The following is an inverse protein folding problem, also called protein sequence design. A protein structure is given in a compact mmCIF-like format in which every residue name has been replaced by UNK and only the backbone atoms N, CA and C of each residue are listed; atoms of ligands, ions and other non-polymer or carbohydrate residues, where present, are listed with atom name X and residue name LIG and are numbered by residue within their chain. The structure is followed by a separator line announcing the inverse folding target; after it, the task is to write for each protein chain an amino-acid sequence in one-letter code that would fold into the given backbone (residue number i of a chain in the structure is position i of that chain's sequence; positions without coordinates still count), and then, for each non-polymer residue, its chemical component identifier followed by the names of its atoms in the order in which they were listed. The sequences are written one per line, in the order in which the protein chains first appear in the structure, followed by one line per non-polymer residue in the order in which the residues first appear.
data_IF_524165808231
#
_entry.id   IF_524165808231
#
_cell.length_a   1.000
_cell.length_b   1.000
_cell.length_c   1.000
_cell.angle_alpha   90.00
_cell.angle_beta   90.00
_cell.angle_gamma   90.00
#
_symmetry.space_group_name_H-M   'P 1'
#
loop_
_entity.id
_entity.type
_entity.pdbx_description
1 polymer ?
#
# COMPACT_ATOMS: atom_id res chain seq x y z
N UNK A 1 -6.61 41.59 7.39
CA UNK A 1 -6.45 40.27 6.94
C UNK A 1 -5.80 40.42 5.55
N UNK A 2 -4.60 39.31 5.31
CA UNK A 2 -3.70 39.05 4.99
C UNK A 2 -4.35 37.94 3.48
N UNK A 3 -4.10 38.38 1.81
CA UNK A 3 -4.53 37.84 1.06
C UNK A 3 -3.87 36.51 1.35
N UNK A 4 -4.12 35.24 0.92
CA UNK A 4 -3.52 34.07 0.48
C UNK A 4 -2.39 34.24 -0.57
N UNK A 5 -1.36 33.67 -0.47
CA UNK A 5 0.04 33.93 -1.24
C UNK A 5 -0.84 33.03 -2.55
N UNK A 6 -0.05 33.01 -3.18
CA UNK A 6 -0.34 32.40 -4.70
C UNK A 6 0.24 30.91 -4.75
N UNK A 7 0.93 30.23 -3.98
CA UNK A 7 1.80 29.21 -3.38
C UNK A 7 -0.11 28.28 -2.74
N UNK A 8 -0.36 29.30 -1.83
CA UNK A 8 -1.49 28.61 -0.73
C UNK A 8 -2.87 28.36 -1.83
N UNK A 9 -2.94 28.83 -2.66
CA UNK A 9 -4.22 28.90 -3.99
C UNK A 9 -3.81 27.61 -4.74
N UNK A 10 -2.36 27.76 -5.37
CA UNK A 10 -1.81 26.40 -6.20
C UNK A 10 -2.35 25.29 -5.40
N UNK A 11 -1.83 25.31 -4.34
CA UNK A 11 -2.43 24.46 -3.06
C UNK A 11 -3.61 23.68 -2.95
N UNK A 12 -4.83 24.39 -2.90
CA UNK A 12 -6.04 24.55 -2.99
C UNK A 12 -6.54 24.04 -3.96
N UNK A 13 -6.38 24.68 -5.24
CA UNK A 13 -6.33 23.98 -6.41
C UNK A 13 -5.99 22.81 -6.79
N UNK A 14 -4.61 22.21 -5.98
CA UNK A 14 -4.25 20.61 -6.44
C UNK A 14 -4.55 19.91 -5.17
N UNK A 15 -4.92 20.23 -3.76
CA UNK A 15 -6.36 19.48 -2.85
C UNK A 15 -7.14 18.75 -3.80
N UNK A 16 -7.98 20.36 -4.62
CA UNK A 16 -9.09 19.82 -5.43
C UNK A 16 -8.83 18.97 -6.66
N UNK A 17 -7.44 19.19 -7.48
CA UNK A 17 -7.59 18.16 -8.64
C UNK A 17 -7.02 16.60 -7.94
N UNK A 18 -6.86 16.57 -6.47
CA UNK A 18 -6.87 15.53 -6.08
C UNK A 18 -8.32 14.71 -6.02
N UNK A 19 -9.26 15.85 -5.48
CA UNK A 19 -10.96 15.38 -5.48
C UNK A 19 -11.25 15.39 -6.93
N UNK A 20 -10.45 15.90 -7.93
CA UNK A 20 -10.85 15.36 -9.35
C UNK A 20 -10.40 14.05 -10.14
N UNK A 21 -9.27 13.45 -9.27
CA UNK A 21 -9.04 12.38 -9.42
C UNK A 21 -9.72 11.08 -8.73
N UNK A 22 -10.54 11.84 -7.85
CA UNK A 22 -11.51 10.96 -7.16
C UNK A 22 -12.90 10.61 -7.98
N UNK A 23 -12.94 11.52 -8.93
CA UNK A 23 -13.74 11.27 -9.68
C UNK A 23 -13.43 10.73 -11.29
N UNK A 24 -12.40 10.46 -11.31
CA UNK A 24 -11.79 9.65 -12.36
C UNK A 24 -11.33 8.63 -12.35
N UNK A 25 -10.74 8.46 -11.18
CA UNK A 25 -10.56 7.29 -10.19
C UNK A 25 -12.04 6.29 -10.14
N UNK A 26 -12.62 6.43 -9.73
CA UNK A 26 -14.40 6.06 -9.26
C UNK A 26 -14.41 5.17 -10.69
N UNK A 27 -14.30 5.84 -11.82
CA UNK A 27 -14.61 5.56 -13.16
C UNK A 27 -14.25 4.23 -13.39
N UNK A 28 -12.87 4.23 -12.88
CA UNK A 28 -11.87 3.17 -13.14
C UNK A 28 -11.80 1.84 -12.38
N UNK A 29 -12.41 2.28 -11.28
CA UNK A 29 -13.02 1.28 -10.26
C UNK A 29 -13.75 0.98 -10.44
N UNK A 30 -15.10 1.27 -11.53
CA UNK A 30 -16.39 0.98 -11.51
C UNK A 30 -16.48 -0.20 -12.72
N UNK A 31 -14.96 -0.17 -13.81
CA UNK A 31 -14.89 -1.40 -14.75
C UNK A 31 -14.56 -2.02 -14.38
N UNK A 32 -13.42 -2.60 -13.32
CA UNK A 32 -13.52 -3.78 -13.01
C UNK A 32 -14.05 -4.49 -11.63
N UNK A 33 -15.92 -4.36 -11.96
CA UNK A 33 -16.34 -5.14 -11.52
C UNK A 33 -16.74 -6.30 -11.50
N UNK A 34 -15.79 -7.02 -11.45
CA UNK A 34 -16.20 -9.19 -11.84
C UNK A 34 -17.49 -9.49 -10.97
N UNK A 35 -18.05 -10.27 -11.40
CA UNK A 35 -19.46 -10.51 -11.03
C UNK A 35 -20.16 -10.73 -9.56
N UNK A 36 -21.38 -10.14 -9.62
CA UNK A 36 -22.46 -10.55 -8.11
C UNK A 36 -22.02 -12.23 -7.24
N UNK A 37 -22.27 -11.90 -6.12
CA UNK A 37 -23.04 -12.78 -5.19
C UNK A 37 -22.25 -14.03 -5.39
N UNK A 38 -21.60 -14.28 -4.10
CA UNK A 38 -21.85 -15.13 -3.04
C UNK A 38 -21.95 -14.41 -1.40
N UNK A 39 -22.77 -14.89 -0.58
CA UNK A 39 -23.43 -14.54 0.24
C UNK A 39 -22.82 -15.97 1.32
N UNK A 40 -21.07 -15.51 1.74
CA UNK A 40 -20.84 -16.38 2.64
C UNK A 40 -21.35 -16.45 3.71
N UNK A 41 -22.16 -17.26 4.18
CA UNK A 41 -22.73 -18.16 5.62
C UNK A 41 -21.20 -18.61 6.08
N UNK A 42 -21.13 -18.22 7.25
CA UNK A 42 -19.62 -19.05 7.77
C UNK A 42 -20.23 -20.68 7.49
N UNK A 43 -18.84 -21.47 6.43
CA UNK A 43 -18.83 -22.45 6.72
C UNK A 43 -17.56 -23.13 7.14
N UNK A 44 -17.26 -23.77 8.34
CA UNK A 44 -15.51 -23.78 8.22
C UNK A 44 -15.10 -25.07 7.37
N UNK A 45 -14.05 -24.74 6.42
CA UNK A 45 -13.70 -26.00 6.01
C UNK A 45 -12.21 -26.29 6.41
N UNK A 46 -11.58 -27.05 6.99
CA UNK A 46 -10.38 -27.19 7.60
C UNK A 46 -9.52 -27.74 6.52
N UNK A 47 -8.22 -27.05 6.18
CA UNK A 47 -7.66 -27.60 5.65
C UNK A 47 -6.15 -27.99 6.26
N UNK A 48 -5.50 -28.23 6.64
CA UNK A 48 -4.24 -28.65 6.92
C UNK A 48 -3.07 -28.51 6.55
N UNK A 49 -2.04 -27.33 6.26
CA UNK A 49 -0.62 -27.31 5.94
C UNK A 49 -0.20 -26.58 7.03
N UNK A 50 0.83 -27.46 7.51
CA UNK A 50 2.17 -27.37 8.17
C UNK A 50 2.04 -26.15 9.40
N UNK A 51 1.72 -26.23 10.61
CA UNK A 51 2.14 -25.48 11.68
C UNK A 51 3.32 -25.73 12.39
N UNK A 52 4.33 -25.33 12.77
CA UNK A 52 5.52 -26.14 13.89
C UNK A 52 4.86 -26.63 15.01
N UNK A 53 5.10 -27.50 15.34
CA UNK A 53 3.80 -28.19 16.66
C UNK A 53 4.88 -27.70 17.95
N UNK A 54 5.24 -26.75 17.96
CA UNK A 54 5.54 -25.96 20.10
C UNK A 54 4.39 -25.04 19.87
N UNK A 55 3.20 -25.87 20.11
CA UNK A 55 1.82 -25.56 21.17
C UNK A 55 2.44 -24.83 22.11
N UNK A 56 2.64 -22.94 22.31
CA UNK A 56 3.00 -22.54 23.82
C UNK A 56 2.24 -23.32 24.72
N UNK A 57 3.01 -24.12 25.66
CA UNK A 57 2.08 -24.34 27.57
C UNK A 57 1.61 -23.11 27.87
N UNK A 58 1.95 -22.27 27.97
CA UNK A 58 1.53 -21.12 28.64
C UNK A 58 0.29 -20.42 28.07
N UNK A 59 0.47 -20.55 26.57
CA UNK A 59 -0.97 -20.05 26.23
C UNK A 59 -2.27 -20.79 26.26
N UNK A 60 -1.83 -22.23 25.92
CA UNK A 60 -2.77 -23.20 26.55
C UNK A 60 -3.33 -22.88 27.98
N UNK A 61 -2.16 -22.75 29.07
CA UNK A 61 -2.64 -22.69 30.31
C UNK A 61 -3.15 -21.04 29.86
N UNK A 62 -3.33 -20.33 29.45
CA UNK A 62 -4.00 -19.06 29.30
C UNK A 62 -5.23 -19.32 29.31
N UNK A 63 -5.48 -20.34 28.29
CA UNK A 63 -6.96 -20.56 27.45
C UNK A 63 -7.49 -21.27 28.16
N UNK A 64 -7.07 -22.27 29.28
CA UNK A 64 -7.60 -22.85 30.24
C UNK A 64 -7.96 -22.25 31.86
N UNK A 65 -7.78 -20.74 31.56
CA UNK A 65 -7.88 -19.88 32.84
C UNK A 65 -6.94 -20.27 34.26
N UNK A 66 -5.73 -21.05 33.94
CA UNK A 66 -5.27 -21.30 34.53
C UNK A 66 -3.67 -20.52 34.76
N UNK A 67 -3.79 -19.49 34.14
CA UNK A 67 -3.01 -18.46 34.13
C UNK A 67 -3.59 -16.93 34.71
N UNK A 68 -3.94 -16.83 35.87
CA UNK A 68 -5.11 -16.08 36.08
C UNK A 68 -4.12 -14.36 36.37
N UNK A 69 -2.66 -14.55 36.42
CA UNK A 69 -2.19 -13.41 37.35
C UNK A 69 -0.94 -13.44 36.05
N UNK A 70 -1.39 -13.66 35.05
CA UNK A 70 -0.04 -13.46 33.69
C UNK A 70 0.19 -11.83 33.94
N UNK A 71 1.33 -11.55 33.70
CA UNK A 71 2.18 -10.34 33.40
C UNK A 71 2.71 -10.31 31.88
N UNK A 72 3.06 -9.25 31.62
CA UNK A 72 3.86 -8.89 30.16
C UNK A 72 5.20 -9.59 30.39
N UNK A 73 5.71 -9.13 31.48
CA UNK A 73 6.91 -10.01 31.56
C UNK A 73 7.41 -11.55 31.56
N UNK A 74 6.41 -12.15 32.02
CA UNK A 74 6.19 -13.42 31.93
C UNK A 74 5.82 -13.96 30.73
N UNK A 75 5.34 -13.49 29.37
CA UNK A 75 5.47 -13.84 28.54
C UNK A 75 6.81 -14.35 27.60
N UNK A 76 7.80 -13.97 28.10
CA UNK A 76 9.29 -14.12 27.60
C UNK A 76 9.35 -15.05 26.43
N UNK A 77 9.92 -16.07 25.85
CA UNK A 77 9.82 -16.75 24.62
C UNK A 77 8.30 -17.03 23.90
N UNK A 78 7.14 -16.93 24.80
CA UNK A 78 6.17 -17.14 23.90
C UNK A 78 5.67 -16.27 23.44
N UNK A 79 5.61 -14.78 24.13
CA UNK A 79 5.13 -13.32 23.35
C UNK A 79 4.66 -13.70 21.68
N UNK A 80 5.58 -14.34 20.69
CA UNK A 80 4.99 -14.32 19.56
C UNK A 80 3.94 -15.09 19.48
N UNK A 81 3.80 -16.40 20.20
CA UNK A 81 2.99 -16.70 19.74
C UNK A 81 1.88 -16.72 20.41
N UNK A 82 1.81 -15.54 21.21
CA UNK A 82 0.94 -14.74 22.01
C UNK A 82 0.16 -13.78 20.98
N UNK A 83 1.20 -12.86 20.63
CA UNK A 83 0.67 -11.70 19.68
C UNK A 83 0.35 -12.57 18.22
N UNK A 84 0.49 -14.00 17.90
CA UNK A 84 -0.14 -14.45 16.79
C UNK A 84 -1.66 -15.22 17.56
N UNK A 85 -2.16 -15.35 18.57
CA UNK A 85 -3.34 -15.96 18.92
C UNK A 85 -4.18 -14.52 19.14
N UNK A 86 -5.35 -14.85 18.79
CA UNK A 86 -6.60 -14.11 19.23
C UNK A 86 -7.32 -13.23 20.46
N UNK A 87 -6.73 -14.32 21.44
CA UNK A 87 -6.98 -13.90 22.64
C UNK A 87 -5.66 -13.32 23.10
N UNK A 88 -4.40 -13.91 23.10
CA UNK A 88 -2.89 -13.86 23.41
C UNK A 88 -2.35 -11.65 22.85
N UNK A 89 -3.07 -11.94 21.70
CA UNK A 89 -2.48 -10.52 21.02
C UNK A 89 -3.69 -9.38 22.26
N UNK A 90 -4.84 -9.56 22.07
CA UNK A 90 -5.74 -8.61 22.99
C UNK A 90 -4.90 -8.65 24.72
N UNK A 91 -4.65 -9.51 24.79
CA UNK A 91 -4.04 -9.79 26.30
C UNK A 91 -2.55 -8.37 26.19
N UNK A 92 -1.79 -8.95 25.21
CA UNK A 92 -0.56 -8.30 25.26
C UNK A 92 -0.87 -6.42 24.63
N UNK A 93 -2.21 -6.35 24.11
CA UNK A 93 -2.84 -5.03 23.45
C UNK A 93 -3.11 -4.40 25.03
N UNK A 94 -4.04 -5.08 25.76
CA UNK A 94 -4.45 -4.48 27.03
C UNK A 94 -3.47 -4.07 28.39
N UNK A 95 -2.28 -5.21 28.22
CA UNK A 95 -1.25 -4.88 29.29
C UNK A 95 -0.34 -3.70 28.78
N UNK A 96 -0.05 -3.28 27.59
CA UNK A 96 1.08 -2.96 26.75
C UNK A 96 0.44 -1.05 27.21
N UNK A 97 -0.62 -0.91 27.40
CA UNK A 97 -0.83 0.51 28.03
C UNK A 97 -1.10 1.11 28.87
N UNK A 98 -0.64 -0.34 30.08
CA UNK A 98 -0.53 0.42 31.42
C UNK A 98 1.04 -0.21 32.26
N UNK A 99 1.54 -1.02 31.26
CA UNK A 99 2.69 -1.32 31.44
C UNK A 99 4.31 -0.24 31.72
N UNK A 100 4.87 -0.40 32.65
CA UNK A 100 5.67 0.22 33.03
C UNK A 100 7.16 0.27 31.60
N UNK A 101 8.17 0.78 31.40
CA UNK A 101 8.97 1.05 30.41
C UNK A 101 9.89 -0.11 30.28
N UNK A 102 10.25 -0.64 31.73
CA UNK A 102 11.13 -2.19 31.36
C UNK A 102 10.12 -3.12 30.99
N UNK A 103 9.35 -3.51 31.41
CA UNK A 103 8.09 -3.92 30.84
C UNK A 103 7.88 -4.18 28.92
N UNK A 104 7.44 -2.53 29.03
CA UNK A 104 7.64 -2.62 27.32
C UNK A 104 8.92 -3.04 26.60
N UNK A 105 9.98 -2.46 27.02
CA UNK A 105 11.26 -3.22 26.45
C UNK A 105 11.41 -4.84 26.61
N UNK A 106 11.09 -5.37 27.33
CA UNK A 106 11.41 -6.86 27.70
C UNK A 106 10.09 -7.29 26.38
N UNK A 107 8.65 -6.38 26.34
CA UNK A 107 8.26 -7.37 24.97
C UNK A 107 8.94 -7.33 23.91
N UNK A 108 9.55 -5.64 23.57
CA UNK A 108 9.91 -5.28 22.55
C UNK A 108 11.14 -6.37 22.41
N UNK A 109 12.02 -6.35 23.06
CA UNK A 109 13.03 -7.93 22.86
C UNK A 109 12.49 -8.93 22.70
N UNK A 110 11.48 -9.26 23.47
CA UNK A 110 11.07 -10.96 22.92
C UNK A 110 10.47 -11.06 21.59
N UNK A 111 10.04 -9.89 21.10
CA UNK A 111 9.19 -10.26 20.14
C UNK A 111 10.22 -9.64 18.54
N UNK A 112 12.01 -9.78 18.99
CA UNK A 112 12.81 -8.98 18.07
C UNK A 112 12.88 -10.02 17.04
N UNK A 113 13.76 -10.15 15.71
CA UNK A 113 13.55 -10.62 15.12
C UNK A 113 11.87 -11.32 14.17
N UNK A 114 10.94 -10.80 14.89
CA UNK A 114 9.55 -11.41 13.99
C UNK A 114 9.11 -10.63 13.80
N UNK A 115 9.23 -9.31 14.15
CA UNK A 115 8.61 -8.08 14.07
C UNK A 115 7.92 -8.35 12.64
N UNK A 116 8.49 -8.43 11.50
CA UNK A 116 8.02 -8.24 10.01
C UNK A 116 7.49 -9.27 10.07
N UNK A 117 7.31 -10.56 10.62
CA UNK A 117 6.29 -11.20 10.39
C UNK A 117 4.86 -11.30 11.12
N UNK A 118 4.85 -10.52 12.23
CA UNK A 118 4.11 -10.07 12.92
C UNK A 118 3.51 -8.93 12.17
N UNK A 119 3.95 -8.01 11.65
CA UNK A 119 3.15 -7.05 11.06
C UNK A 119 2.31 -7.33 9.80
N UNK A 120 2.54 -9.02 9.12
CA UNK A 120 1.65 -9.12 7.97
C UNK A 120 0.82 -9.91 8.78
N UNK A 121 0.40 -10.31 9.78
CA UNK A 121 -0.54 -10.97 10.36
C UNK A 121 -1.42 -10.68 11.41
N UNK A 122 -2.55 -10.86 10.84
CA UNK A 122 -3.97 -9.74 11.64
C UNK A 122 -3.66 -9.51 12.87
N UNK A 123 -3.50 -10.29 14.21
CA UNK A 123 -3.39 -10.38 15.65
C UNK A 123 -1.92 -9.52 15.73
N UNK A 124 -0.81 -9.94 14.79
CA UNK A 124 0.19 -9.07 15.40
C UNK A 124 0.64 -8.29 14.52
N UNK A 125 -0.03 -7.88 13.33
CA UNK A 125 -0.38 -6.19 13.24
C UNK A 125 -0.54 -5.12 14.41
N UNK A 126 -2.05 -5.63 15.05
CA UNK A 126 -2.56 -4.79 16.23
C UNK A 126 -1.33 -5.16 17.22
N UNK A 127 -0.77 -6.23 17.53
CA UNK A 127 0.42 -5.70 18.46
C UNK A 127 1.25 -4.79 18.26
N UNK A 128 2.37 -4.97 17.12
CA UNK A 128 3.34 -3.77 16.95
C UNK A 128 3.12 -2.59 17.02
N UNK A 129 1.50 -2.12 16.33
CA UNK A 129 0.99 -0.73 15.99
C UNK A 129 0.65 -0.40 17.27
N UNK A 130 0.11 -1.32 18.50
CA UNK A 130 0.06 -1.15 19.73
C UNK A 130 1.23 -0.42 20.37
N UNK A 131 2.57 -1.44 20.12
CA UNK A 131 3.76 -1.51 21.07
C UNK A 131 4.29 0.21 19.96
N UNK A 132 4.38 0.06 19.19
CA UNK A 132 4.90 1.66 18.57
C UNK A 132 4.29 2.90 19.30
N UNK A 133 2.96 2.61 19.66
CA UNK A 133 2.48 4.02 20.50
C UNK A 133 2.83 4.71 21.46
N UNK A 134 3.29 2.67 22.15
CA UNK A 134 3.30 2.80 23.56
C UNK A 134 4.63 3.42 24.14
N UNK A 135 5.75 1.86 23.65
CA UNK A 135 6.86 2.42 23.96
C UNK A 135 7.79 3.22 23.46
N UNK A 136 8.72 3.42 24.65
CA UNK A 136 10.16 4.55 24.10
C UNK A 136 10.75 4.76 22.77
N UNK A 137 11.42 5.89 22.71
CA UNK A 137 11.98 6.24 21.14
C UNK A 137 12.54 4.86 20.42
N UNK A 138 13.89 4.86 21.59
CA UNK A 138 14.62 3.51 21.36
C UNK A 138 13.81 2.47 21.04
N UNK A 139 12.98 1.81 21.41
CA UNK A 139 12.26 0.70 21.47
C UNK A 139 11.73 1.01 19.62
N UNK A 140 10.97 1.86 19.48
CA UNK A 140 10.56 2.18 18.05
C UNK A 140 11.35 2.43 17.12
N UNK A 141 12.78 3.00 17.53
CA UNK A 141 13.55 2.73 16.23
C UNK A 141 14.43 0.90 16.07
N UNK A 142 14.22 0.20 17.25
CA UNK A 142 14.42 -1.24 16.56
C UNK A 142 13.55 -1.91 15.74
N UNK A 143 12.11 -1.06 16.45
CA UNK A 143 10.63 -1.76 15.83
C UNK A 143 10.75 -1.58 14.24
N UNK A 144 11.20 -0.32 13.92
CA UNK A 144 11.08 0.32 12.60
C UNK A 144 12.81 -0.35 11.68
N UNK A 145 13.73 -0.35 12.49
CA UNK A 145 14.85 -1.25 11.75
C UNK A 145 14.48 -2.71 11.14
N UNK A 146 13.64 -3.36 11.91
CA UNK A 146 13.17 -4.53 11.35
C UNK A 146 12.26 -4.36 9.90
N UNK A 147 11.68 -3.06 10.27
CA UNK A 147 10.07 -3.18 8.61
C UNK A 147 10.78 -2.21 7.83
N UNK A 148 12.31 -1.71 7.91
CA UNK A 148 12.79 -0.44 6.61
C UNK A 148 13.79 -1.47 5.47
N UNK A 149 13.25 -2.94 5.55
CA UNK A 149 13.61 -3.54 4.56
C UNK A 149 12.69 -3.90 3.35
N UNK A 150 11.42 -3.76 4.25
CA UNK A 150 9.66 -4.03 3.40
C UNK A 150 8.93 -3.01 3.45
N UNK A 151 9.25 -1.85 3.79
CA UNK A 151 8.55 -0.70 3.65
C UNK A 151 7.08 -0.62 2.72
N UNK A 152 7.83 -0.91 1.40
CA UNK A 152 6.80 -0.66 0.25
C UNK A 152 6.15 -2.21 0.30
N UNK A 153 6.51 -3.58 0.31
CA UNK A 153 5.39 -4.39 0.65
C UNK A 153 4.67 -4.52 1.86
N UNK A 154 5.37 -3.80 2.92
CA UNK A 154 3.99 -4.06 4.00
C UNK A 154 2.60 -3.39 3.82
N UNK A 155 2.82 -2.01 2.89
CA UNK A 155 1.78 -0.70 2.84
C UNK A 155 1.35 -1.25 1.77
N UNK A 156 1.50 -2.12 1.08
CA UNK A 156 0.84 -3.24 -0.06
C UNK A 156 -0.18 -3.97 0.37
N UNK A 157 0.56 -4.38 1.86
CA UNK A 157 0.06 -5.29 2.66
C UNK A 157 -1.39 -5.27 3.23
N UNK A 158 -2.96 -5.83 3.22
CA UNK A 158 -4.18 -5.43 4.18
C UNK A 158 -3.81 -5.49 5.57
N UNK A 159 -2.61 -6.18 6.28
CA UNK A 159 -2.12 -5.82 7.47
C UNK A 159 -0.96 -5.05 7.88
N UNK A 160 -0.14 -4.84 6.89
CA UNK A 160 1.12 -4.46 7.05
C UNK A 160 0.83 -2.59 6.82
N UNK A 161 -0.14 -2.39 5.97
CA UNK A 161 -0.38 -0.88 5.96
C UNK A 161 -0.82 -0.52 7.28
N UNK A 162 -1.52 -1.16 8.15
CA UNK A 162 -1.71 -0.53 9.30
C UNK A 162 -0.62 -0.19 10.24
N UNK A 163 0.53 -1.35 10.12
CA UNK A 163 1.78 -0.80 10.91
C UNK A 163 2.87 0.07 10.24
N UNK A 164 2.45 0.26 8.85
CA UNK A 164 3.36 1.34 8.13
C UNK A 164 2.19 2.57 8.64
N UNK A 165 1.39 2.65 8.46
CA UNK A 165 0.20 4.00 8.85
C UNK A 165 0.71 3.71 10.73
N UNK A 166 0.79 3.03 11.33
CA UNK A 166 1.20 3.29 13.05
C UNK A 166 2.63 4.17 12.89
N UNK A 167 3.40 3.70 12.02
CA UNK A 167 4.98 4.06 12.54
C UNK A 167 4.78 6.04 11.63
N UNK A 168 4.51 5.71 10.62
CA UNK A 168 3.79 7.17 10.17
C UNK A 168 3.51 8.17 11.18
N UNK A 169 2.44 7.69 12.55
CA UNK A 169 1.54 8.28 13.04
C UNK A 169 2.54 8.52 14.60
N UNK A 170 3.32 7.91 15.20
CA UNK A 170 3.23 7.95 16.13
C UNK A 170 4.85 8.26 16.93
N UNK A 171 5.79 7.52 15.58
CA UNK A 171 7.28 7.62 15.36
C UNK A 171 7.83 8.80 14.93
N UNK A 172 8.76 9.03 16.10
CA UNK A 172 9.68 10.17 15.79
C UNK A 172 10.80 9.73 14.19
N UNK A 173 11.04 8.95 14.67
CA UNK A 173 12.49 8.59 13.37
C UNK A 173 11.62 7.83 12.24
N UNK A 174 10.55 8.51 11.84
CA UNK A 174 9.68 7.60 10.44
C UNK A 174 10.54 8.66 9.50
N UNK A 175 11.42 9.66 9.14
CA UNK A 175 11.67 9.97 7.81
C UNK A 175 12.37 8.74 6.58
N UNK A 176 13.53 7.46 7.13
CA UNK A 176 13.70 6.45 6.23
C UNK A 176 12.17 5.92 5.65
N UNK A 177 11.31 5.68 6.39
CA UNK A 177 10.27 5.08 5.66
C UNK A 177 9.87 5.83 4.71
N UNK A 178 9.20 7.06 5.09
CA UNK A 178 8.84 8.17 4.55
C UNK A 178 9.22 8.43 3.22
N UNK A 179 10.95 8.46 2.88
CA UNK A 179 11.40 8.51 1.59
C UNK A 179 11.19 7.36 1.03
N UNK A 180 11.32 6.12 0.92
CA UNK A 180 10.60 5.10 0.54
C UNK A 180 9.67 4.93 -0.18
N UNK A 181 8.39 5.36 0.95
CA UNK A 181 7.15 5.90 0.18
C UNK A 181 6.61 6.76 -0.67
N UNK A 182 7.83 7.87 -0.28
CA UNK A 182 7.55 9.37 -1.33
C UNK A 182 8.19 8.38 -3.10
N UNK A 183 8.98 7.48 -3.10
CA UNK A 183 10.19 7.42 -3.88
C UNK A 183 9.05 6.32 -4.78
N UNK A 184 7.62 5.77 -4.25
CA UNK A 184 7.12 4.89 -4.88
C UNK A 184 5.59 5.25 -4.60
N UNK A 185 4.79 6.35 -4.57
CA UNK A 185 3.71 6.85 -5.31
C UNK A 185 2.88 6.62 -5.76
N UNK A 186 3.45 6.30 -7.12
CA UNK A 186 2.75 5.88 -8.14
C UNK A 186 2.07 4.41 -8.14
N UNK A 187 2.84 3.63 -6.99
CA UNK A 187 2.58 2.03 -7.45
C UNK A 187 1.40 2.30 -6.09
N UNK A 188 1.70 2.84 -4.91
CA UNK A 188 0.57 2.90 -3.60
C UNK A 188 -0.49 3.45 -3.40
N UNK A 189 -0.31 4.52 -4.27
CA UNK A 189 -1.88 5.14 -4.81
C UNK A 189 -2.69 4.17 -5.88
N UNK A 190 -2.62 3.38 -6.78
CA UNK A 190 -3.14 2.32 -7.11
C UNK A 190 -3.45 1.32 -6.52
N UNK A 191 -3.29 1.18 -5.51
CA UNK A 191 -2.90 0.05 -5.03
C UNK A 191 -4.29 -0.03 -3.95
N UNK A 192 -5.01 -1.13 -3.51
CA UNK A 192 -6.15 -1.36 -2.53
C UNK A 192 -6.04 -0.76 -1.15
N UNK A 193 -4.38 -1.11 -0.55
CA UNK A 193 -4.17 -0.60 1.25
C UNK A 193 -3.21 0.36 0.58
N UNK A 194 -2.34 0.43 -0.15
CA UNK A 194 -0.82 1.68 0.10
C UNK A 194 -1.91 2.89 0.00
N UNK A 195 -3.00 3.17 -1.49
CA UNK A 195 -3.86 4.57 -1.11
C UNK A 195 -4.13 4.75 -0.14
N UNK A 196 -4.62 4.30 1.05
CA UNK A 196 -4.26 5.03 3.00
C UNK A 196 -3.38 5.00 3.25
N UNK A 197 -2.32 4.76 2.60
CA UNK A 197 -0.81 5.11 3.70
C UNK A 197 -0.51 6.59 2.84
N UNK A 198 -0.58 6.41 1.63
CA UNK A 198 -0.87 7.32 0.94
C UNK A 198 -1.21 8.84 1.64
N UNK A 199 -2.36 8.48 1.52
CA UNK A 199 -3.38 9.71 2.23
C UNK A 199 -3.25 9.50 3.04
N UNK A 200 -2.96 8.93 4.01
CA UNK A 200 -2.26 9.28 5.69
C UNK A 200 -0.98 10.71 5.79
N UNK A 201 -0.18 10.20 4.34
CA UNK A 201 0.75 11.12 4.19
C UNK A 201 0.03 12.60 3.97
N UNK A 202 -0.76 12.46 3.12
CA UNK A 202 -1.48 14.08 2.60
C UNK A 202 -1.98 14.26 3.52
N UNK A 203 -2.89 13.95 4.44
CA UNK A 203 -3.62 14.40 5.61
C UNK A 203 -2.80 14.88 6.73
N UNK A 204 -1.72 13.96 7.17
CA UNK A 204 -0.75 14.41 8.18
C UNK A 204 0.45 14.88 8.26
N UNK A 205 1.10 14.67 6.75
CA UNK A 205 2.30 14.93 6.60
C UNK A 205 2.68 16.41 6.75
N UNK A 206 4.06 16.33 6.66
CA UNK A 206 4.40 18.10 6.51
C UNK A 206 3.94 18.30 4.86
N UNK A 207 4.15 19.76 4.89
CA UNK A 207 4.25 20.46 3.36
C UNK A 207 4.62 19.93 2.34
N UNK A 208 6.01 19.67 2.57
CA UNK A 208 6.73 19.48 1.96
C UNK A 208 6.64 17.88 1.22
N UNK A 209 6.55 17.41 2.12
CA UNK A 209 5.89 15.85 1.84
C UNK A 209 5.21 15.70 0.91
N UNK A 210 3.30 16.32 1.22
CA UNK A 210 2.34 16.56 0.37
C UNK A 210 2.82 17.32 -1.06
N UNK A 211 3.48 18.53 -0.98
CA UNK A 211 3.86 18.80 -2.51
C UNK A 211 5.08 17.71 -2.94
N UNK A 212 5.93 16.72 -2.56
CA UNK A 212 6.45 15.91 -3.36
C UNK A 212 5.31 14.96 -3.98
N UNK A 213 4.04 14.27 -3.07
CA UNK A 213 3.52 13.45 -3.66
C UNK A 213 2.68 14.22 -5.17
N UNK A 214 2.49 15.52 -4.62
CA UNK A 214 1.58 15.89 -6.13
C UNK A 214 2.36 15.79 -7.43
N UNK A 215 4.07 16.05 -7.34
CA UNK A 215 4.88 16.26 -7.66
C UNK A 215 5.02 15.01 -8.87
N UNK A 216 5.20 13.81 -7.70
CA UNK A 216 5.78 12.44 -8.41
C UNK A 216 4.14 12.33 -9.14
N UNK A 217 2.89 12.60 -9.08
CA UNK A 217 2.01 11.89 -9.56
C UNK A 217 1.70 12.71 -11.38
N UNK A 218 2.27 14.07 -10.94
CA UNK A 218 1.93 15.01 -12.27
C UNK A 218 3.20 14.22 -13.31
N UNK A 219 4.23 14.05 -12.89
CA UNK A 219 5.58 13.00 -13.56
C UNK A 219 5.39 12.00 -14.46
N UNK A 220 4.02 10.51 -13.32
CA UNK A 220 3.48 10.12 -14.01
C UNK A 220 2.63 10.24 -15.13
N UNK A 221 1.82 11.38 -15.08
CA UNK A 221 1.23 11.43 -16.20
C UNK A 221 1.50 11.74 -17.35
N UNK A 222 2.86 12.56 -17.29
CA UNK A 222 3.51 12.72 -18.55
C UNK A 222 4.17 11.99 -19.31
N UNK A 223 4.44 11.21 -18.73
CA UNK A 223 5.26 9.98 -18.99
C UNK A 223 4.40 8.62 -19.45
N UNK A 224 2.95 8.34 -18.92
CA UNK A 224 2.12 7.88 -19.62
C UNK A 224 1.60 8.53 -21.24
N UNK A 225 1.51 10.10 -20.99
CA UNK A 225 1.09 10.73 -21.90
C UNK A 225 2.02 10.24 -23.31
N UNK A 226 3.32 10.68 -22.92
CA UNK A 226 4.48 10.32 -24.08
C UNK A 226 4.63 9.25 -24.51
N UNK A 227 4.27 8.11 -23.89
CA UNK A 227 4.57 6.42 -23.99
C UNK A 227 3.41 6.20 -25.18
N UNK A 228 2.17 7.00 -24.77
CA UNK A 228 0.74 6.52 -25.66
C UNK A 228 0.98 7.63 -26.93
N UNK A 229 2.19 8.34 -27.40
CA UNK A 229 1.72 8.53 -28.83
C UNK A 229 2.20 7.49 -29.49
N UNK A 230 1.15 6.85 -30.46
CA UNK A 230 1.34 5.90 -31.45
C UNK A 230 2.18 6.24 -32.69
N UNK A 231 2.84 5.21 -32.99
CA UNK A 231 3.69 5.37 -34.20
C UNK A 231 3.48 5.58 -35.47
N UNK A 232 1.85 6.54 -35.26
CA UNK A 232 1.35 6.57 -36.48
C UNK A 232 1.82 7.66 -37.72
N UNK A 233 3.38 8.51 -37.30
CA UNK A 233 3.77 9.60 -38.44
C UNK A 233 4.90 8.29 -39.56
N UNK A 234 5.26 7.25 -39.48
CA UNK A 234 5.84 6.52 -39.89
C UNK A 234 5.17 5.57 -41.02
N UNK A 235 4.10 5.19 -40.55
CA UNK A 235 3.11 4.34 -41.67
C UNK A 235 2.45 5.42 -42.31
N UNK A 236 1.79 6.14 -42.43
CA UNK A 236 1.19 7.34 -42.77
C UNK A 236 1.99 8.07 -43.99
N UNK A 237 3.37 8.24 -43.83
CA UNK A 237 4.06 8.64 -44.74
C UNK A 237 4.46 6.79 -46.01
N UNK A 238 5.14 5.90 -45.34
CA UNK A 238 4.71 4.97 -46.51
C UNK A 238 4.09 4.43 -46.92
N UNK A 239 2.18 4.84 -46.39
CA UNK A 239 1.10 5.03 -47.32
C UNK A 239 0.99 5.89 -47.99
N UNK A 240 1.68 7.28 -48.15
CA UNK A 240 1.19 7.79 -49.36
C UNK A 240 2.24 7.94 -50.36
N UNK A 241 3.69 7.11 -50.46
CA UNK A 241 4.37 6.85 -51.07
C UNK A 241 3.72 5.69 -52.00
N UNK A 242 2.99 4.57 -51.39
CA UNK A 242 2.47 3.83 -52.46
C UNK A 242 1.56 4.13 -53.24
N UNK A 243 1.00 5.22 -52.87
CA UNK A 243 -0.40 5.43 -53.79
C UNK A 243 -0.15 6.22 -54.71
N UNK A 244 1.54 7.15 -55.23
CA UNK A 244 1.65 7.58 -56.24
C UNK A 244 1.76 6.99 -57.55
N UNK A 245 2.78 5.15 -56.95
CA UNK A 245 3.26 4.51 -58.06
C UNK A 245 1.82 4.16 -58.99
N UNK A 246 0.89 3.42 -58.47
CA UNK A 246 -0.46 3.49 -59.04
C UNK A 246 -0.82 3.92 -60.48
N UNK A 247 -1.11 5.24 -59.86
CA UNK A 247 -1.59 5.93 -60.67
C UNK A 247 -0.98 6.86 -62.30
N UNK A 248 0.11 5.84 -62.98
CA UNK A 248 1.00 6.30 -63.72
C UNK A 248 1.00 5.09 -64.99
N UNK A 249 0.34 4.06 -64.48
CA UNK A 249 0.54 3.22 -65.72
C UNK A 249 -0.85 2.90 -66.35
N UNK A 250 -1.22 3.81 -67.01
CA UNK A 250 -2.86 3.30 -67.48
C UNK A 250 -3.04 4.60 -68.20
N UNK A 251 -1.84 4.51 -69.63
CA UNK A 251 -1.91 5.37 -70.59
C UNK A 251 -2.41 5.00 -72.03
N UNK A 252 -2.97 4.68 -72.98
CA UNK A 252 -3.07 3.97 -74.58
C UNK A 252 -3.49 2.88 -74.29
N UNK A 253 -4.43 2.77 -75.63
CA UNK A 253 -4.50 3.13 -77.22
C UNK A 253 -6.25 2.92 -77.60
N UNK A 254 -6.59 4.22 -78.25
CA UNK A 254 -7.69 4.04 -79.28
C UNK A 254 -7.32 3.36 -80.32
N UNK A 255 -8.77 2.24 -80.72
CA UNK A 255 -8.47 2.26 -82.07
C UNK A 255 -10.78 1.24 -82.09
N UNK A 256 -11.78 1.96 -82.35
CA UNK A 256 -12.16 2.47 -83.63
C UNK A 256 -12.21 0.77 -84.75
N UNK A 257 -13.65 1.23 -85.09
CA UNK A 257 -14.02 0.44 -86.38
C UNK A 257 -15.61 -0.80 -85.79
N UNK A 258 -16.25 -0.52 -86.76
CA UNK A 258 -17.11 -2.08 -87.47
C UNK A 258 -18.07 -3.00 -86.77
N UNK A 259 -19.88 -2.00 -87.52
CA UNK A 259 -20.53 -3.13 -87.85
C UNK A 259 -20.50 -4.34 -88.28
N UNK A 260 -21.52 -4.95 -88.55
CA UNK A 260 -23.34 -4.90 -88.70
C UNK A 260 -23.90 -6.11 -87.87
N UNK A 261 -24.94 -6.04 -87.71
CA UNK A 261 -26.17 -6.67 -88.47
C UNK A 261 -27.46 -5.98 -87.97
#
# INVERSE_FOLDING_TARGET
MIPPTESQCKMDTSVQQLQTVRVAFSHQCAKNVCPAAVMWSARMASSSSNRPSHRSELLDAYHNRRAANLQLADLGKHAVAFALDPQGSRFIQQKLGHANPTEKAQLVEALRGHVLTLAQQVYGAYVIGKALKSVDKTSQIEIINELLAQVIPLSLHKYGSWVIRSVLEHCTHKRLVLEQLLANVPILVMDQYGNYVIRHVIEHGLPEDRVRIVRRLHEKERVDAVELRPANHAEAEQQMMHSSVRNSRGGGTMTDEGAPL
#
